data_IF_176907492001
#
_entry.id   IF_176907492001
#
_cell.length_a   1.000
_cell.length_b   1.000
_cell.length_c   1.000
_cell.angle_alpha   90.00
_cell.angle_beta   90.00
_cell.angle_gamma   90.00
#
_symmetry.space_group_name_H-M   'P 1'
#
loop_
_entity.id
_entity.type
_entity.pdbx_description
1 polymer ?
#
# COMPACT_ATOMS: atom_id res chain seq x y z
N UNK A 1 -8.43 -26.90 -40.71
CA UNK A 1 -8.15 -28.80 -40.33
C UNK A 1 -7.31 -28.30 -38.75
N UNK A 2 -5.91 -27.81 -39.13
CA UNK A 2 -5.11 -27.72 -38.24
C UNK A 2 -5.64 -26.62 -36.63
N UNK A 3 -6.25 -25.69 -36.84
CA UNK A 3 -6.78 -24.85 -36.06
C UNK A 3 -8.04 -25.36 -35.25
N UNK A 4 -8.86 -26.26 -35.78
CA UNK A 4 -10.29 -26.80 -34.76
C UNK A 4 -9.44 -28.01 -34.29
N UNK A 5 -8.33 -28.65 -34.75
CA UNK A 5 -7.50 -29.86 -33.77
C UNK A 5 -7.46 -28.97 -32.47
N UNK A 6 -6.92 -28.11 -33.04
CA UNK A 6 -5.89 -27.33 -31.81
C UNK A 6 -6.82 -26.92 -30.46
N UNK A 7 -7.99 -26.39 -30.87
CA UNK A 7 -9.27 -25.93 -30.19
C UNK A 7 -9.66 -27.14 -29.68
N UNK A 8 -10.48 -28.57 -30.33
CA UNK A 8 -10.83 -29.53 -30.11
C UNK A 8 -9.85 -29.75 -28.78
N UNK A 9 -8.48 -30.12 -28.69
CA UNK A 9 -7.44 -30.58 -27.37
C UNK A 9 -6.75 -29.58 -26.22
N UNK A 10 -7.55 -28.59 -26.74
CA UNK A 10 -6.82 -27.49 -25.58
C UNK A 10 -8.15 -26.55 -24.99
N UNK A 11 -9.15 -27.17 -25.42
CA UNK A 11 -10.58 -26.79 -24.68
C UNK A 11 -11.53 -25.14 -25.01
N UNK A 12 -10.62 -24.70 -25.86
CA UNK A 12 -11.30 -23.29 -26.36
C UNK A 12 -12.14 -23.18 -27.17
N UNK A 13 -12.83 -23.81 -27.95
CA UNK A 13 -13.79 -23.86 -28.54
C UNK A 13 -15.08 -23.28 -27.81
N UNK A 14 -15.42 -22.07 -28.58
CA UNK A 14 -16.69 -21.09 -27.45
C UNK A 14 -17.76 -21.87 -27.09
N UNK A 15 -18.14 -22.31 -26.14
CA UNK A 15 -19.01 -23.52 -25.75
C UNK A 15 -20.22 -22.16 -25.00
N UNK A 16 -21.17 -21.99 -25.57
CA UNK A 16 -22.06 -20.86 -25.10
C UNK A 16 -23.42 -21.71 -23.31
N UNK A 17 -22.58 -23.03 -23.58
CA UNK A 17 -22.93 -23.89 -21.95
C UNK A 17 -22.07 -23.76 -21.02
N UNK A 18 -20.75 -23.32 -20.74
CA UNK A 18 -19.82 -23.37 -19.71
C UNK A 18 -20.25 -21.98 -18.96
N UNK A 19 -20.53 -22.28 -17.95
CA UNK A 19 -20.40 -20.98 -16.38
C UNK A 19 -19.24 -21.09 -15.99
N UNK A 20 -18.51 -19.46 -16.33
CA UNK A 20 -17.27 -19.24 -15.87
C UNK A 20 -17.46 -19.96 -14.34
N UNK A 21 -16.57 -21.09 -13.37
CA UNK A 21 -16.16 -21.49 -12.28
C UNK A 21 -15.20 -20.94 -12.21
N UNK A 22 -14.78 -19.79 -11.29
CA UNK A 22 -13.50 -19.44 -11.02
C UNK A 22 -12.58 -20.45 -10.16
N UNK A 23 -11.55 -20.99 -11.25
CA UNK A 23 -10.66 -22.16 -10.85
C UNK A 23 -10.02 -21.47 -10.01
N UNK A 24 -9.90 -21.11 -8.64
CA UNK A 24 -9.29 -20.61 -7.54
C UNK A 24 -10.43 -20.44 -6.09
N UNK A 25 -11.18 -22.00 -6.34
CA UNK A 25 -11.99 -22.19 -5.19
C UNK A 25 -11.29 -21.68 -3.73
N UNK A 26 -11.91 -20.92 -3.06
CA UNK A 26 -10.68 -20.76 -1.48
C UNK A 26 -10.35 -22.13 -0.81
N UNK A 27 -9.34 -22.71 -0.49
CA UNK A 27 -8.69 -23.45 0.14
C UNK A 27 -9.90 -24.04 1.57
N UNK A 28 -9.84 -24.95 1.92
CA UNK A 28 -10.71 -25.19 2.62
C UNK A 28 -10.47 -24.18 3.93
N UNK A 29 -9.76 -23.86 4.48
CA UNK A 29 -8.50 -23.14 5.53
C UNK A 29 -9.67 -21.55 4.97
N UNK A 30 -8.81 -21.12 4.29
CA UNK A 30 -10.23 -19.68 3.51
C UNK A 30 -11.52 -19.64 3.31
N UNK A 31 -11.83 -20.89 3.32
CA UNK A 31 -13.29 -21.02 3.33
C UNK A 31 -13.80 -21.38 4.70
N UNK A 32 -13.02 -21.88 5.91
CA UNK A 32 -13.32 -21.78 7.19
C UNK A 32 -13.10 -19.95 8.13
N UNK A 33 -11.54 -19.81 7.47
CA UNK A 33 -12.06 -18.09 7.90
C UNK A 33 -13.18 -17.13 7.27
N UNK A 34 -13.61 -17.51 6.08
CA UNK A 34 -14.67 -16.50 5.74
C UNK A 34 -15.97 -17.02 6.51
N UNK A 35 -16.39 -18.33 6.78
CA UNK A 35 -17.46 -18.53 7.32
C UNK A 35 -17.86 -18.27 8.80
N UNK A 36 -16.16 -17.74 9.24
CA UNK A 36 -16.22 -17.47 10.51
C UNK A 36 -16.57 -16.15 11.05
N UNK A 37 -16.13 -15.14 9.63
CA UNK A 37 -16.30 -13.72 8.92
C UNK A 37 -17.91 -13.39 8.88
N UNK A 38 -18.51 -14.25 8.05
CA UNK A 38 -19.50 -14.50 8.11
C UNK A 38 -20.87 -14.25 9.45
N UNK A 39 -20.38 -15.44 10.39
CA UNK A 39 -21.72 -15.82 10.98
C UNK A 39 -21.00 -14.56 12.45
N UNK A 40 -20.10 -14.08 12.17
CA UNK A 40 -20.07 -12.66 13.15
C UNK A 40 -20.63 -11.62 12.69
N UNK A 41 -20.84 -10.94 11.00
CA UNK A 41 -21.42 -10.25 10.63
C UNK A 41 -23.04 -10.51 10.65
N UNK A 42 -23.02 -12.08 10.55
CA UNK A 42 -25.18 -11.89 10.54
C UNK A 42 -25.59 -12.50 12.25
N UNK A 43 -24.82 -11.71 13.48
CA UNK A 43 -25.15 -11.48 14.99
C UNK A 43 -25.24 -10.37 15.68
N UNK A 44 -25.07 -9.59 14.59
CA UNK A 44 -25.18 -8.06 14.80
C UNK A 44 -25.97 -7.26 14.39
N UNK A 45 -27.57 -7.56 14.55
CA UNK A 45 -28.27 -6.93 15.05
C UNK A 45 -28.95 -6.45 16.53
N UNK A 46 -28.10 -5.94 16.62
CA UNK A 46 -28.25 -4.56 17.50
C UNK A 46 -27.51 -3.37 17.24
N UNK A 47 -28.31 -2.04 17.55
CA UNK A 47 -27.85 -0.84 17.87
C UNK A 47 -26.23 -0.42 17.51
N UNK A 48 -26.01 -0.24 16.87
CA UNK A 48 -23.82 -0.17 17.25
C UNK A 48 -23.90 1.60 17.79
N UNK A 49 -24.74 1.90 18.45
CA UNK A 49 -24.86 3.38 19.25
C UNK A 49 -25.01 3.16 20.57
N UNK A 50 -24.26 2.46 21.39
CA UNK A 50 -24.40 2.62 23.01
C UNK A 50 -23.43 1.19 23.22
N UNK A 51 -22.69 1.30 23.92
CA UNK A 51 -21.97 0.23 24.76
C UNK A 51 -20.37 0.27 23.99
N UNK A 52 -19.49 0.70 23.66
CA UNK A 52 -17.83 0.88 23.83
C UNK A 52 -17.75 0.96 25.13
N UNK A 53 -17.37 -0.10 25.94
CA UNK A 53 -17.15 0.33 27.52
C UNK A 53 -15.63 0.50 27.80
N UNK A 54 -15.89 2.13 28.25
CA UNK A 54 -14.25 2.62 28.91
C UNK A 54 -13.00 1.32 28.99
N UNK A 55 -13.63 -0.23 29.53
CA UNK A 55 -12.80 -1.05 29.63
C UNK A 55 -12.05 -1.61 28.60
N UNK A 56 -12.95 -1.98 27.50
CA UNK A 56 -12.93 -2.59 26.01
C UNK A 56 -11.76 -1.53 25.88
N UNK A 57 -12.18 -0.27 25.57
CA UNK A 57 -10.87 0.42 24.82
C UNK A 57 -9.84 0.58 25.77
N UNK A 58 -9.81 0.26 26.96
CA UNK A 58 -8.73 0.45 27.47
C UNK A 58 -7.50 -0.95 27.33
N UNK A 59 -8.33 -1.85 27.40
CA UNK A 59 -8.17 -3.24 26.85
C UNK A 59 -7.25 -3.97 25.81
N UNK A 60 -7.79 -2.70 24.84
CA UNK A 60 -7.31 -2.97 23.33
C UNK A 60 -6.02 -2.02 23.38
N UNK A 61 -6.33 -0.78 24.01
CA UNK A 61 -4.75 0.31 23.88
C UNK A 61 -3.38 -0.50 24.79
N UNK A 62 -4.23 -1.71 26.11
CA UNK A 62 -3.02 -2.34 26.54
C UNK A 62 -2.41 -3.29 25.43
N UNK A 63 -3.29 -3.73 24.71
CA UNK A 63 -2.78 -4.90 23.84
C UNK A 63 -2.02 -4.29 22.34
N UNK A 64 -2.91 -3.22 22.45
CA UNK A 64 -2.06 -2.65 21.27
C UNK A 64 -0.38 -2.09 21.50
N UNK A 65 -0.25 -1.66 22.46
CA UNK A 65 1.03 -1.45 23.52
C UNK A 65 2.16 -2.33 23.69
N UNK A 66 1.35 -3.45 24.03
CA UNK A 66 2.25 -4.50 24.42
C UNK A 66 2.55 -5.45 23.15
N UNK A 67 2.01 -5.37 21.88
CA UNK A 67 2.05 -6.12 20.42
C UNK A 67 3.43 -4.97 19.95
N UNK A 68 3.16 -3.79 20.11
CA UNK A 68 4.30 -3.20 19.50
C UNK A 68 5.56 -3.34 20.33
N UNK A 69 5.33 -3.35 21.91
CA UNK A 69 6.51 -3.20 22.61
C UNK A 69 7.55 -4.98 22.19
N UNK A 70 6.58 -5.75 22.00
CA UNK A 70 6.76 -7.09 21.47
C UNK A 70 7.49 -6.83 19.50
N UNK A 71 7.36 -6.16 19.00
CA UNK A 71 7.58 -5.67 17.69
C UNK A 71 8.83 -5.08 17.97
N UNK A 72 8.81 -4.37 18.68
CA UNK A 72 10.23 -3.42 19.13
C UNK A 72 11.38 -3.96 19.94
N UNK A 73 11.34 -4.79 20.16
CA UNK A 73 11.83 -6.06 20.89
C UNK A 73 12.83 -7.00 19.73
N UNK A 74 11.50 -7.81 19.31
CA UNK A 74 12.40 -8.59 17.54
C UNK A 74 13.24 -7.85 17.01
N UNK A 75 12.56 -6.46 16.89
CA UNK A 75 13.49 -6.01 15.45
C UNK A 75 14.80 -5.51 16.04
N UNK A 76 14.97 -4.91 17.12
CA UNK A 76 16.08 -4.92 18.11
C UNK A 76 16.93 -6.04 18.10
N UNK A 77 16.04 -7.08 18.55
CA UNK A 77 16.88 -8.45 18.36
C UNK A 77 17.65 -9.06 17.51
N UNK A 78 16.62 -9.35 16.10
CA UNK A 78 16.99 -9.71 15.03
C UNK A 78 17.99 -8.48 14.22
N UNK A 79 17.83 -7.14 14.84
CA UNK A 79 18.77 -5.99 14.02
C UNK A 79 17.63 -5.81 12.46
N UNK A 80 17.53 -4.17 11.99
CA UNK A 80 16.90 -3.37 11.53
C UNK A 80 17.45 -3.86 10.42
N UNK A 81 18.93 -4.51 9.92
CA UNK A 81 19.38 -4.67 8.58
C UNK A 81 18.89 -5.94 7.98
N UNK A 82 18.86 -6.79 8.84
CA UNK A 82 18.93 -8.13 8.82
C UNK A 82 16.92 -8.32 8.62
N UNK A 83 16.10 -7.67 9.10
CA UNK A 83 15.08 -7.22 8.83
C UNK A 83 14.78 -6.82 7.97
N UNK A 84 14.97 -5.82 7.38
CA UNK A 84 15.07 -5.11 5.77
C UNK A 84 15.53 -6.18 4.91
N UNK A 85 16.16 -7.07 5.38
CA UNK A 85 16.41 -7.97 4.14
C UNK A 85 15.46 -9.11 3.74
N UNK A 86 15.11 -9.36 5.23
CA UNK A 86 13.81 -10.33 5.11
C UNK A 86 12.80 -9.80 4.77
N UNK A 87 12.60 -8.82 4.84
CA UNK A 87 11.64 -8.40 3.71
C UNK A 87 11.63 -8.30 2.28
N UNK A 88 12.61 -7.97 1.43
CA UNK A 88 12.78 -8.77 0.03
C UNK A 88 13.72 -7.27 -0.15
N UNK A 89 14.49 -6.51 0.55
CA UNK A 89 15.25 -5.59 0.42
C UNK A 89 16.75 -6.60 -0.29
N UNK A 90 17.75 -6.41 -1.13
CA UNK A 90 19.03 -7.08 -1.25
C UNK A 90 19.96 -6.59 -1.06
N UNK A 91 19.56 -4.77 -0.10
CA UNK A 91 20.86 -4.52 -0.03
C UNK A 91 20.01 -2.69 1.03
N UNK A 92 21.34 -3.35 1.80
CA UNK A 92 20.26 -1.87 2.83
C UNK A 92 21.73 -1.10 3.09
N UNK A 93 21.68 0.26 2.54
CA UNK A 93 22.85 0.78 2.23
C UNK A 93 23.28 1.64 3.92
N UNK A 94 24.26 1.36 4.13
CA UNK A 94 24.81 2.29 5.82
C UNK A 94 24.30 3.59 6.05
N UNK A 95 24.03 4.13 5.28
CA UNK A 95 23.18 5.76 5.18
C UNK A 95 21.94 5.70 5.87
N UNK A 96 21.10 4.54 5.33
CA UNK A 96 19.99 4.26 6.38
C UNK A 96 20.45 4.06 7.83
N UNK A 97 20.94 3.34 8.38
CA UNK A 97 21.28 3.33 9.57
C UNK A 97 22.23 4.69 10.39
N UNK A 98 22.72 5.28 9.51
CA UNK A 98 23.52 6.21 9.99
C UNK A 98 22.75 7.27 10.14
N UNK A 99 22.15 8.20 9.09
CA UNK A 99 21.61 9.18 8.98
C UNK A 99 19.87 9.11 9.20
N UNK A 100 19.02 8.32 9.33
CA UNK A 100 17.62 8.22 9.94
C UNK A 100 17.76 8.36 11.21
N UNK A 101 16.84 8.71 12.16
CA UNK A 101 16.64 8.62 13.53
C UNK A 101 16.08 6.93 13.88
N UNK A 102 16.59 6.75 15.19
CA UNK A 102 16.29 5.62 15.16
C UNK A 102 14.75 5.13 15.73
N UNK A 103 14.11 5.89 16.08
CA UNK A 103 12.60 5.82 16.31
C UNK A 103 12.19 5.42 15.45
N UNK A 104 12.24 6.57 13.73
CA UNK A 104 11.75 6.42 12.86
C UNK A 104 12.60 4.95 11.70
N UNK A 105 13.63 4.73 12.22
CA UNK A 105 13.93 3.42 11.53
C UNK A 105 12.93 2.39 12.12
N UNK A 106 12.73 2.24 13.31
CA UNK A 106 11.61 1.16 13.66
C UNK A 106 10.41 1.49 13.31
N UNK A 107 9.84 2.23 13.43
CA UNK A 107 8.27 2.76 12.60
C UNK A 107 8.51 2.27 10.88
N UNK A 108 9.87 2.90 10.50
CA UNK A 108 9.25 2.63 8.92
C UNK A 108 9.59 1.40 8.43
N UNK A 109 10.53 0.30 9.40
CA UNK A 109 10.52 -1.21 8.97
C UNK A 109 8.99 -2.42 9.38
N UNK A 110 8.64 -1.55 10.53
CA UNK A 110 7.05 -2.14 10.92
C UNK A 110 6.32 -1.89 9.99
N UNK A 111 6.38 -0.79 8.75
CA UNK A 111 5.22 -0.17 8.03
C UNK A 111 5.58 -1.04 6.78
N UNK A 112 6.69 -0.62 6.56
CA UNK A 112 7.26 -1.81 4.98
C UNK A 112 7.17 -2.98 5.38
N UNK A 113 7.35 -3.61 6.63
CA UNK A 113 6.74 -5.04 7.07
C UNK A 113 5.21 -5.19 6.39
N UNK A 114 4.48 -4.80 7.49
CA UNK A 114 3.07 -4.68 7.24
C UNK A 114 2.26 -4.32 5.72
N UNK A 115 3.32 -3.46 4.80
CA UNK A 115 2.55 -3.15 3.49
C UNK A 115 3.26 -4.26 2.49
N UNK A 116 4.42 -5.24 3.23
CA UNK A 116 4.84 -6.18 1.83
C UNK A 116 4.18 -7.04 2.52
N UNK A 117 3.31 -7.55 3.60
CA UNK A 117 2.63 -8.58 3.87
C UNK A 117 1.15 -8.50 2.90
N UNK A 118 1.23 -7.37 2.63
CA UNK A 118 -0.29 -7.38 1.65
C UNK A 118 -0.42 -7.24 0.36
N UNK A 119 0.91 -6.65 -0.18
CA UNK A 119 1.02 -5.85 -1.48
C UNK A 119 2.30 -7.14 -2.07
N UNK A 120 3.44 -7.67 -1.42
CA UNK A 120 4.63 -7.73 -2.18
C UNK A 120 5.55 -7.26 -3.04
N UNK A 121 5.31 -5.64 -3.02
CA UNK A 121 6.00 -4.66 -3.87
C UNK A 121 7.85 -5.12 -3.86
N UNK A 122 8.13 -4.94 -2.60
CA UNK A 122 9.39 -5.28 -2.48
C UNK A 122 10.08 -6.27 -3.05
N UNK A 123 9.35 -7.66 -2.67
CA UNK A 123 9.43 -9.06 -3.34
C UNK A 123 9.82 -9.18 -4.96
N UNK A 124 8.82 -8.50 -5.26
CA UNK A 124 8.46 -8.06 -6.72
C UNK A 124 9.40 -7.82 -7.44
N UNK A 125 9.68 -6.62 -6.61
CA UNK A 125 11.21 -5.73 -7.53
C UNK A 125 12.22 -6.34 -7.41
N UNK A 126 12.92 -6.06 -9.08
CA UNK A 126 14.36 -6.84 -9.58
C UNK A 126 15.40 -5.87 -8.57
N UNK A 127 16.21 -6.73 -7.55
CA UNK A 127 17.09 -6.09 -6.73
C UNK A 127 17.00 -4.92 -6.02
N UNK A 128 15.39 -4.67 -5.07
CA UNK A 128 15.59 -3.41 -4.62
C UNK A 128 16.26 -3.14 -3.40
N UNK A 129 16.96 -2.03 -3.26
CA UNK A 129 17.59 -1.16 -2.33
C UNK A 129 16.82 -0.05 -1.41
N UNK A 130 17.55 -0.27 -0.31
CA UNK A 130 16.99 1.03 0.81
C UNK A 130 18.33 1.48 1.29
N UNK A 131 18.13 3.04 0.67
CA UNK A 131 19.40 3.91 1.35
C UNK A 131 18.59 5.50 1.90
N UNK A 132 19.66 6.07 2.58
CA UNK A 132 19.45 7.75 2.94
C UNK A 132 20.22 8.19 2.76
N UNK A 133 20.29 8.93 1.51
CA UNK A 133 21.28 9.58 0.78
C UNK A 133 20.92 10.34 -0.46
N UNK A 134 19.67 10.80 -0.41
CA UNK A 134 18.69 11.36 -1.46
C UNK A 134 19.29 12.89 -1.61
N UNK A 135 19.99 13.26 -2.25
CA UNK A 135 20.86 14.67 -2.75
C UNK A 135 19.84 15.85 -3.32
N UNK A 136 18.76 15.80 -3.17
CA UNK A 136 17.53 16.49 -3.67
C UNK A 136 16.75 16.72 -2.54
N UNK A 137 15.88 17.86 -2.94
CA UNK A 137 15.59 19.39 -2.26
C UNK A 137 13.84 17.94 -1.57
N UNK A 138 13.25 16.72 -1.93
CA UNK A 138 12.44 16.18 -1.91
C UNK A 138 12.93 15.08 -0.42
N UNK A 139 11.60 14.65 0.04
CA UNK A 139 11.59 14.50 1.21
C UNK A 139 12.14 12.72 1.44
N UNK A 140 11.62 11.91 0.06
CA UNK A 140 11.95 10.41 -0.41
C UNK A 140 11.75 10.27 -1.68
N UNK A 141 12.18 9.35 -2.31
CA UNK A 141 11.67 9.24 -3.95
C UNK A 141 11.81 7.35 -3.70
N UNK A 142 11.04 6.90 -4.93
CA UNK A 142 11.52 6.20 -5.37
C UNK A 142 12.41 5.35 -6.76
N UNK A 143 13.68 5.49 -6.50
CA UNK A 143 14.18 5.50 -7.90
C UNK A 143 14.17 4.19 -8.76
N UNK A 144 14.22 4.38 -10.06
CA UNK A 144 13.58 3.40 -10.73
C UNK A 144 14.29 3.38 -12.20
N UNK A 145 14.72 2.13 -13.00
CA UNK A 145 15.35 2.12 -14.10
C UNK A 145 13.60 2.07 -15.40
N UNK A 146 14.27 3.28 -16.53
CA UNK A 146 13.11 3.80 -17.17
C UNK A 146 12.40 2.58 -17.94
N UNK A 147 13.24 2.11 -18.72
CA UNK A 147 13.05 0.61 -19.22
C UNK A 147 12.17 -0.33 -18.15
N UNK A 148 12.22 -0.45 -16.92
CA UNK A 148 11.81 -1.97 -16.59
C UNK A 148 11.57 -0.71 -15.07
N UNK A 149 10.43 -0.18 -14.75
CA UNK A 149 9.99 0.47 -13.57
C UNK A 149 9.75 -0.80 -12.08
N UNK A 150 10.46 -2.07 -12.23
CA UNK A 150 10.22 -2.81 -11.09
C UNK A 150 12.10 -3.22 -11.08
N UNK A 151 12.99 -2.56 -11.64
CA UNK A 151 14.29 -2.50 -11.08
C UNK A 151 14.15 -1.09 -10.21
N UNK A 152 13.76 -0.77 -9.12
CA UNK A 152 13.70 0.25 -8.15
C UNK A 152 14.11 0.10 -7.12
N UNK A 153 13.88 1.60 -6.24
CA UNK A 153 14.49 1.42 -4.89
C UNK A 153 14.60 2.82 -3.92
N UNK A 154 14.60 2.38 -2.62
CA UNK A 154 13.39 3.03 -1.67
C UNK A 154 14.60 3.99 -1.64
N UNK A 155 14.90 5.45 -1.72
CA UNK A 155 15.59 6.11 -1.40
C UNK A 155 15.07 7.63 -0.47
N UNK A 156 15.62 7.65 1.03
CA UNK A 156 15.18 9.11 1.92
C UNK A 156 16.18 9.46 2.18
N UNK A 157 15.48 11.03 2.40
CA UNK A 157 16.25 12.36 2.88
C UNK A 157 16.72 11.89 3.86
N UNK A 158 18.27 12.47 4.11
CA UNK A 158 19.17 11.91 4.86
C UNK A 158 18.89 13.32 5.90
N UNK A 159 18.37 14.55 5.25
CA UNK A 159 18.16 15.46 6.38
C UNK A 159 16.72 15.34 6.92
N UNK A 160 15.95 15.30 5.87
CA UNK A 160 14.38 15.23 6.78
C UNK A 160 14.22 13.85 7.22
N UNK A 161 14.86 12.91 7.45
CA UNK A 161 14.46 11.47 8.44
C UNK A 161 15.49 11.63 9.57
N UNK A 162 16.15 13.03 9.65
CA UNK A 162 17.46 13.03 10.77
C UNK A 162 16.71 13.18 12.63
N UNK A 163 15.26 13.51 12.05
CA UNK A 163 14.90 13.74 13.78
C UNK A 163 13.45 13.28 13.34
N UNK A 164 12.71 12.90 14.65
CA UNK A 164 11.11 12.12 13.87
C UNK A 164 10.37 13.13 14.78
N UNK A 165 11.23 14.03 15.67
CA UNK A 165 9.95 15.60 15.67
C UNK A 165 9.74 15.86 14.81
N UNK A 166 10.57 16.66 13.96
CA UNK A 166 10.58 17.58 12.83
C UNK A 166 10.10 17.03 11.72
N UNK A 167 10.17 15.87 11.57
CA UNK A 167 9.39 14.87 10.53
C UNK A 167 8.10 14.80 10.56
N UNK A 168 7.33 14.48 11.86
CA UNK A 168 6.51 14.55 12.04
C UNK A 168 5.92 15.94 12.15
N UNK A 169 6.54 16.91 12.56
CA UNK A 169 5.86 18.63 12.39
C UNK A 169 5.45 19.02 11.01
N UNK A 170 6.33 18.33 10.04
CA UNK A 170 6.37 18.91 8.78
C UNK A 170 4.93 17.97 8.10
N UNK A 171 5.27 16.78 8.18
CA UNK A 171 4.01 15.89 7.88
C UNK A 171 2.09 16.60 8.03
N UNK A 172 2.58 16.85 10.15
CA UNK A 172 1.20 17.69 10.54
C UNK A 172 1.01 18.75 9.74
N UNK A 173 1.90 19.76 9.90
CA UNK A 173 1.74 20.94 8.83
C UNK A 173 0.96 20.76 7.22
N UNK A 174 1.50 20.12 6.45
CA UNK A 174 1.26 19.13 5.16
C UNK A 174 -0.25 18.76 4.90
N UNK A 175 -0.50 18.24 6.03
CA UNK A 175 -1.88 17.18 5.79
C UNK A 175 -3.00 18.32 6.57
N UNK A 176 -2.44 19.23 7.52
CA UNK A 176 -3.29 20.79 7.69
C UNK A 176 -3.74 21.72 6.65
N UNK A 177 -2.60 21.33 5.54
CA UNK A 177 -2.96 22.45 4.11
C UNK A 177 -3.86 21.54 3.19
N UNK A 178 -3.63 20.39 3.39
CA UNK A 178 -4.10 19.50 2.65
C UNK A 178 -3.26 19.15 0.82
N UNK A 179 -1.94 19.68 1.35
CA UNK A 179 -0.71 19.61 0.65
C UNK A 179 -0.77 17.66 -0.06
N UNK A 180 -1.39 16.90 1.47
CA UNK A 180 -0.94 15.23 1.17
C UNK A 180 -2.14 15.27 1.40
N UNK A 181 -2.85 14.05 1.03
CA UNK A 181 -3.97 13.21 1.40
C UNK A 181 -4.26 13.07 2.60
N UNK A 182 -5.53 13.22 3.34
CA UNK A 182 -5.98 13.25 5.08
C UNK A 182 -5.58 11.59 5.33
N UNK A 183 -5.52 11.75 6.32
CA UNK A 183 -5.10 10.63 7.38
C UNK A 183 -5.19 10.59 8.64
N UNK A 184 -5.14 9.79 9.50
CA UNK A 184 -4.87 9.88 11.22
C UNK A 184 -3.44 10.72 11.99
N UNK A 185 -4.33 11.89 11.92
CA UNK A 185 -3.09 12.80 12.89
C UNK A 185 -2.72 12.87 13.87
N UNK A 186 -1.97 11.10 14.66
CA UNK A 186 -1.18 10.79 15.41
C UNK A 186 0.15 10.85 15.23
N UNK A 187 0.63 10.58 16.02
CA UNK A 187 2.15 10.62 16.09
C UNK A 187 2.74 9.50 15.21
N UNK A 188 2.42 8.18 15.34
CA UNK A 188 2.64 6.75 14.52
C UNK A 188 2.19 7.40 13.26
N UNK A 189 1.00 7.29 12.96
CA UNK A 189 0.65 7.82 11.39
C UNK A 189 1.68 8.68 10.64
N UNK A 190 1.67 9.67 10.91
CA UNK A 190 2.52 11.22 10.64
C UNK A 190 4.07 10.31 10.33
N UNK A 191 4.67 9.65 11.64
CA UNK A 191 5.95 9.64 11.06
C UNK A 191 6.19 8.15 9.96
N UNK A 192 5.32 7.46 8.94
CA UNK A 192 5.37 6.52 8.27
C UNK A 192 4.66 7.19 7.12
N UNK A 193 3.87 8.00 7.54
CA UNK A 193 3.30 8.81 5.70
C UNK A 193 4.16 8.33 4.35
N UNK A 194 5.31 9.45 4.56
CA UNK A 194 5.96 9.24 3.32
C UNK A 194 6.42 7.79 2.73
N UNK A 195 6.76 7.17 3.73
CA UNK A 195 7.38 5.92 3.49
C UNK A 195 6.29 4.74 2.41
N UNK A 196 4.83 5.20 3.20
CA UNK A 196 3.83 4.38 2.91
C UNK A 196 3.44 4.68 1.41
N UNK A 197 3.53 6.39 0.69
CA UNK A 197 3.24 6.99 -0.16
C UNK A 197 4.53 6.57 -0.95
N UNK A 198 5.87 6.36 -1.00
CA UNK A 198 6.76 5.83 -1.63
C UNK A 198 6.52 4.52 -1.86
N UNK A 199 6.26 3.54 -0.94
CA UNK A 199 5.83 2.12 -0.52
C UNK A 199 4.29 2.28 -2.15
N UNK A 200 3.60 3.24 -2.21
CA UNK A 200 2.69 3.24 -3.09
C UNK A 200 3.15 3.39 -4.52
N UNK A 201 4.48 4.41 -4.82
CA UNK A 201 4.93 4.30 -5.86
C UNK A 201 5.62 2.89 -6.30
N UNK A 202 6.07 2.34 -5.85
CA UNK A 202 7.05 0.86 -5.76
C UNK A 202 5.78 -0.24 -6.44
N UNK A 203 4.81 -0.56 -5.36
CA UNK A 203 3.84 -1.08 -6.38
C UNK A 203 2.99 -0.94 -7.16
N UNK A 204 3.29 0.43 -7.45
CA UNK A 204 2.46 0.82 -8.96
C UNK A 204 3.16 0.44 -10.14
N UNK A 205 4.40 1.12 -9.93
CA UNK A 205 6.02 0.55 -11.02
C UNK A 205 5.53 -0.73 -11.15
N UNK A 206 5.67 -1.67 -10.30
CA UNK A 206 5.31 -3.14 -10.63
C UNK A 206 4.10 -3.39 -11.46
N UNK A 207 3.12 -3.14 -10.95
CA UNK A 207 1.84 -3.60 -11.75
C UNK A 207 2.06 -2.89 -12.95
N UNK A 208 2.18 -1.13 -13.62
CA UNK A 208 2.75 -1.21 -14.87
C UNK A 208 3.26 -1.82 -15.53
N UNK A 209 4.77 -2.33 -14.86
CA UNK A 209 5.68 -3.14 -15.56
C UNK A 209 4.61 -4.72 -15.98
N UNK A 210 4.08 -4.87 -15.13
CA UNK A 210 3.27 -6.37 -15.36
C UNK A 210 2.10 -6.57 -16.70
N UNK A 211 1.33 -5.04 -16.75
CA UNK A 211 0.16 -4.69 -17.47
C UNK A 211 1.29 -4.43 -18.78
N UNK A 212 2.44 -3.67 -18.98
CA UNK A 212 2.99 -3.20 -19.57
C UNK A 212 3.00 -4.23 -20.76
N UNK A 213 3.82 -5.69 -20.20
CA UNK A 213 4.13 -7.01 -20.90
C UNK A 213 2.96 -7.60 -21.11
N UNK A 214 2.07 -7.18 -21.41
CA UNK A 214 0.60 -7.76 -22.27
C UNK A 214 -0.07 -6.46 -23.00
N UNK A 215 -0.14 -5.22 -22.70
CA UNK A 215 -0.23 -4.34 -23.22
C UNK A 215 0.66 -3.59 -23.71
N UNK A 216 0.18 -3.39 -25.66
CA UNK A 216 1.52 -2.32 -26.41
C UNK A 216 1.06 -0.94 -26.71
N UNK A 217 1.05 -0.44 -25.34
CA UNK A 217 1.15 0.78 -24.64
C UNK A 217 1.88 1.51 -24.04
N UNK A 218 2.27 2.86 -23.44
CA UNK A 218 3.34 3.18 -22.60
C UNK A 218 2.88 3.42 -21.20
N UNK A 219 4.19 3.17 -20.50
CA UNK A 219 3.87 3.38 -18.92
C UNK A 219 2.77 4.39 -17.89
N UNK A 220 2.95 5.63 -18.80
CA UNK A 220 2.11 6.65 -18.57
C UNK A 220 0.26 6.64 -18.68
N UNK A 221 0.33 5.79 -20.15
CA UNK A 221 -0.67 5.15 -20.56
C UNK A 221 -2.03 4.42 -19.53
N UNK A 222 -0.25 3.37 -18.87
CA UNK A 222 -1.16 2.43 -17.83
C UNK A 222 -1.21 3.25 -16.45
N UNK A 223 -0.46 3.73 -16.34
CA UNK A 223 -0.85 4.88 -14.91
C UNK A 223 -1.95 5.63 -15.11
N UNK A 224 -2.57 6.33 -16.35
CA UNK A 224 -3.70 6.83 -16.22
C UNK A 224 -5.17 5.82 -16.30
N UNK A 225 -4.44 4.74 -17.31
CA UNK A 225 -5.86 3.45 -16.77
C UNK A 225 -6.09 3.14 -15.78
N UNK A 226 -5.25 3.05 -14.64
CA UNK A 226 -4.83 2.91 -13.30
C UNK A 226 -5.78 3.68 -12.32
N UNK A 227 -5.22 5.03 -12.65
CA UNK A 227 -6.14 6.34 -12.47
C UNK A 227 -7.17 6.27 -12.66
N UNK A 228 -7.89 6.23 -13.89
CA UNK A 228 -9.32 6.33 -14.27
C UNK A 228 -10.19 4.67 -13.87
N UNK A 229 -9.83 3.63 -13.61
CA UNK A 229 -10.17 3.11 -12.80
C UNK A 229 -10.63 3.23 -11.33
N UNK A 230 -9.71 3.82 -10.73
CA UNK A 230 -10.10 3.82 -9.31
C UNK A 230 -10.84 5.14 -9.23
N UNK A 231 -10.93 6.16 -10.36
CA UNK A 231 -11.72 7.24 -9.97
C UNK A 231 -13.44 6.73 -10.60
N UNK A 232 -13.68 5.74 -11.60
CA UNK A 232 -14.41 4.99 -11.96
C UNK A 232 -15.35 4.34 -10.67
N UNK A 233 -14.60 3.68 -9.94
CA UNK A 233 -15.01 2.98 -8.58
C UNK A 233 -15.50 3.94 -7.69
N UNK A 234 -14.31 5.42 -7.88
CA UNK A 234 -15.05 6.46 -6.39
C UNK A 234 -16.87 7.18 -7.09
N UNK A 235 -16.45 7.34 -8.10
CA UNK A 235 -17.90 7.52 -8.90
C UNK A 235 -18.94 6.66 -8.53
N UNK A 236 -18.78 5.37 -8.23
CA UNK A 236 -19.86 4.24 -8.04
C UNK A 236 -20.22 4.07 -6.71
N UNK A 237 -19.13 4.53 -5.49
CA UNK A 237 -18.80 4.60 -4.15
C UNK A 237 -20.10 6.06 -3.64
N UNK A 238 -20.04 7.21 -4.45
CA UNK A 238 -20.53 8.10 -4.29
C UNK A 238 -20.75 9.13 -5.62
N UNK A 239 -22.30 9.27 -6.00
CA UNK A 239 -22.69 9.99 -6.96
C UNK A 239 -22.56 11.10 -7.41
N UNK A 240 -22.15 11.68 -6.02
CA UNK A 240 -21.85 13.22 -5.81
C UNK A 240 -20.51 13.90 -5.79
N UNK A 241 -19.58 12.52 -6.13
CA UNK A 241 -18.31 12.33 -5.91
C UNK A 241 -17.73 13.38 -6.65
N UNK A 242 -16.47 14.27 -6.14
CA UNK A 242 -15.98 15.65 -6.98
C UNK A 242 -14.51 15.50 -6.58
N UNK A 243 -13.42 14.84 -7.39
CA UNK A 243 -12.13 14.72 -7.24
C UNK A 243 -11.13 15.71 -6.89
N UNK A 244 -11.66 17.01 -7.00
CA UNK A 244 -10.63 18.26 -6.55
C UNK A 244 -10.94 17.92 -4.81
N UNK A 245 -12.18 17.86 -4.71
CA UNK A 245 -12.29 18.11 -2.98
C UNK A 245 -11.92 16.63 -2.15
N UNK A 246 -11.56 15.57 -2.98
CA UNK A 246 -11.43 14.51 -2.50
C UNK A 246 -9.50 14.25 -2.83
N UNK A 247 -8.99 14.86 -3.55
CA UNK A 247 -7.40 14.65 -3.59
C UNK A 247 -6.79 15.84 -3.03
N UNK A 248 -5.86 15.51 -2.98
CA UNK A 248 -4.85 16.39 -2.54
C UNK A 248 -3.80 17.00 -3.19
N UNK A 249 -3.27 18.55 -3.01
CA UNK A 249 -2.50 19.45 -3.80
C UNK A 249 -1.39 18.81 -4.28
N UNK A 250 -0.38 17.19 -3.70
CA UNK A 250 0.46 16.75 -4.16
C UNK A 250 -0.32 15.48 -4.88
N UNK A 251 -1.21 15.52 -5.02
CA UNK A 251 -1.93 13.93 -5.90
C UNK A 251 -2.28 14.56 -7.18
N UNK A 252 -2.55 15.72 -7.42
CA UNK A 252 -2.80 16.34 -8.86
C UNK A 252 -1.75 16.77 -9.50
N UNK A 253 -0.40 16.39 -9.41
CA UNK A 253 0.86 16.61 -9.78
C UNK A 253 0.85 15.58 -10.97
N UNK A 254 1.03 14.33 -10.75
CA UNK A 254 0.75 13.48 -11.83
C UNK A 254 -0.24 12.29 -11.64
N UNK A 255 -0.28 11.38 -12.66
CA UNK A 255 -0.89 10.15 -12.15
C UNK A 255 -0.54 8.63 -11.17
N UNK A 256 0.84 8.82 -11.14
CA UNK A 256 1.72 8.80 -10.00
C UNK A 256 2.00 8.95 -9.15
N UNK A 257 1.81 10.23 -9.17
CA UNK A 257 1.81 11.19 -7.80
C UNK A 257 0.35 10.65 -6.98
N UNK A 258 -1.08 10.34 -8.13
CA UNK A 258 -2.21 10.57 -7.71
C UNK A 258 -2.66 8.85 -7.05
N UNK A 259 -1.70 7.54 -7.33
CA UNK A 259 -1.52 6.34 -6.99
C UNK A 259 -1.38 6.24 -5.88
N UNK A 260 0.30 7.00 -5.48
CA UNK A 260 0.98 6.98 -4.30
C UNK A 260 0.09 7.27 -3.20
N UNK A 261 -0.39 8.99 -3.46
CA UNK A 261 -1.10 9.69 -2.29
C UNK A 261 -2.54 8.96 -2.13
N UNK A 262 -3.29 8.36 -2.99
CA UNK A 262 -5.09 7.88 -2.96
C UNK A 262 -4.69 6.15 -2.14
N UNK A 263 -3.10 5.74 -2.55
CA UNK A 263 -2.67 4.51 -1.64
C UNK A 263 -2.21 4.66 -0.67
N UNK A 264 -1.56 6.11 0.32
CA UNK A 264 -1.40 6.39 1.44
C UNK A 264 -2.92 6.39 2.04
N UNK A 265 -3.78 7.41 1.56
CA UNK A 265 -4.72 7.60 2.40
C UNK A 265 -5.75 6.02 2.42
N UNK A 266 -5.85 5.28 1.56
CA UNK A 266 -5.91 3.28 2.73
C UNK A 266 -5.33 2.92 3.35
N UNK A 267 -4.59 3.43 3.41
CA UNK A 267 -3.39 2.57 4.45
C UNK A 267 -3.02 3.07 5.83
N UNK A 268 -3.75 4.33 5.57
CA UNK A 268 -3.35 5.42 6.82
C UNK A 268 -4.45 6.30 7.72
N UNK A 269 -5.46 5.59 8.10
CA UNK A 269 -6.69 5.72 8.70
C UNK A 269 -7.69 5.54 8.24
N UNK A 270 -8.79 6.12 8.22
CA UNK A 270 -10.10 6.65 7.55
C UNK A 270 -10.39 6.43 6.33
N UNK A 271 -9.96 5.96 5.36
CA UNK A 271 -10.00 6.53 3.83
C UNK A 271 -11.32 7.37 3.55
N UNK A 272 -10.71 8.60 2.49
CA UNK A 272 -12.17 9.09 2.33
C UNK A 272 -12.75 8.44 0.65
N UNK A 273 -13.61 8.97 0.09
CA UNK A 273 -13.75 8.13 -1.18
C UNK A 273 -13.08 7.68 -2.09
N UNK A 274 -12.32 8.41 -2.42
CA UNK A 274 -10.60 7.71 -3.25
C UNK A 274 -10.05 6.89 -2.78
N UNK A 275 -9.74 6.74 -1.11
CA UNK A 275 -8.81 5.41 -0.53
C UNK A 275 -9.91 4.47 -0.12
N UNK A 276 -11.44 4.60 -0.05
CA UNK A 276 -12.36 3.58 -0.14
C UNK A 276 -12.20 2.60 -2.08
N UNK A 277 -12.38 3.88 -2.64
CA UNK A 277 -12.21 3.03 -4.19
C UNK A 277 -10.80 2.26 -4.17
N UNK A 278 -9.97 3.00 -3.90
CA UNK A 278 -8.12 2.28 -4.30
C UNK A 278 -8.43 0.82 -2.93
N UNK A 279 -9.07 0.87 -1.97
CA UNK A 279 -8.99 -0.80 -1.44
C UNK A 279 -9.96 -1.56 -2.70
N UNK A 280 -10.91 -1.17 -2.71
CA UNK A 280 -11.84 -2.33 -3.72
C UNK A 280 -10.84 -2.04 -4.98
N UNK A 281 -10.33 -1.51 -5.42
CA UNK A 281 -9.44 -1.24 -6.56
C UNK A 281 -8.24 -2.52 -6.56
N UNK A 282 -7.60 -2.37 -5.47
CA UNK A 282 -6.38 -3.28 -5.24
C UNK A 282 -6.69 -4.81 -4.70
N UNK A 283 -8.33 -4.96 -4.31
CA UNK A 283 -8.59 -5.92 -4.22
C UNK A 283 -9.25 -7.02 -5.83
N UNK A 284 -9.17 -5.70 -6.44
CA UNK A 284 -10.07 -6.18 -7.75
C UNK A 284 -8.26 -6.64 -8.53
N UNK A 285 -7.56 -6.27 -8.11
CA UNK A 285 -5.81 -6.99 -8.91
C UNK A 285 -5.25 -7.52 -7.69
N UNK A 286 -6.21 -8.21 -6.87
CA UNK A 286 -5.74 -9.63 -5.91
C UNK A 286 -5.37 -9.29 -4.69
N UNK A 287 -5.22 -7.88 -4.25
CA UNK A 287 -4.50 -7.78 -2.88
C UNK A 287 -6.07 -8.16 -1.67
#
# INVERSE_FOLDING_TARGET
KKLDDFCNQTGFRKDNNRVWVNGFGRSTSQKAVWANSKAISSSSHVSEDEFNSPIENILKKFRDVLDKSQKDAIIKSKGIEQTLKSIGFVSVDNSFIQNVDKQLQLSIVEKLEELERKFSAIQRSVSPKISANLQRSSIACVSHKTSNPSIQSLVLSPTKFKNKKRHISARKKEVKKHYCMPCLRDKETLSVYVVTHEYGHMLENILIYERSMVQNVTFDDIAKQIKDEIILIAQGIDSNFNLQRNLSVYGTKNDKEFFAEVFANSQLGKPNVLGQAMLIWLQKEGF
#
